data_IF_155707849334
#
_entry.id   IF_155707849334
#
_cell.length_a   1.000
_cell.length_b   1.000
_cell.length_c   1.000
_cell.angle_alpha   90.00
_cell.angle_beta   90.00
_cell.angle_gamma   90.00
#
_symmetry.space_group_name_H-M   'P 1'
#
loop_
_entity.id
_entity.type
_entity.pdbx_description
1 polymer ?
#
# COMPACT_ATOMS: atom_id res chain seq x y z
N UNK A 1 -21.97 0.00 -13.23
CA UNK A 1 -21.04 -0.34 -14.55
C UNK A 1 -19.64 -0.82 -13.57
N UNK A 2 -19.04 -2.32 -13.34
CA UNK A 2 -18.32 -2.61 -12.52
C UNK A 2 -16.90 -2.68 -12.91
N UNK A 3 -16.37 -1.14 -12.13
CA UNK A 3 -15.24 -1.18 -12.62
C UNK A 3 -14.10 -1.92 -12.71
N UNK A 4 -13.75 -2.78 -11.66
CA UNK A 4 -13.17 -3.49 -10.84
C UNK A 4 -13.05 -4.98 -12.04
N UNK A 5 -13.88 -5.38 -12.94
CA UNK A 5 -13.82 -6.27 -13.93
C UNK A 5 -12.90 -5.86 -15.08
N UNK A 6 -13.19 -4.54 -15.36
CA UNK A 6 -12.64 -4.21 -16.56
C UNK A 6 -10.98 -3.51 -16.45
N UNK A 7 -10.47 -3.76 -15.01
CA UNK A 7 -8.87 -3.31 -14.99
C UNK A 7 -8.29 -4.94 -14.92
N UNK A 8 -8.71 -5.43 -14.25
CA UNK A 8 -8.09 -7.16 -13.77
C UNK A 8 -8.23 -7.85 -15.75
N UNK A 9 -8.99 -7.88 -16.71
CA UNK A 9 -9.32 -7.99 -17.48
C UNK A 9 -8.10 -7.42 -18.48
N UNK A 10 -7.47 -5.53 -18.56
CA UNK A 10 -6.90 -5.17 -18.82
C UNK A 10 -5.05 -5.58 -18.36
N UNK A 11 -5.24 -6.02 -16.88
CA UNK A 11 -4.17 -6.75 -16.32
C UNK A 11 -3.27 -7.91 -17.11
N UNK A 12 -4.42 -8.73 -17.30
CA UNK A 12 -4.40 -9.99 -17.53
C UNK A 12 -3.63 -10.00 -18.89
N UNK A 13 -4.08 -8.92 -19.84
CA UNK A 13 -3.74 -9.10 -21.42
C UNK A 13 -2.32 -7.72 -21.60
N UNK A 14 -1.99 -7.13 -20.37
CA UNK A 14 -0.85 -6.69 -20.13
C UNK A 14 0.38 -7.64 -19.85
N UNK A 15 0.12 -8.64 -18.72
CA UNK A 15 1.31 -9.78 -18.25
C UNK A 15 1.06 -10.34 -19.44
N UNK A 16 -0.15 -10.89 -20.31
CA UNK A 16 0.15 -11.72 -20.99
C UNK A 16 1.09 -11.12 -22.60
N UNK A 17 0.99 -9.76 -22.86
CA UNK A 17 2.08 -9.64 -23.93
C UNK A 17 3.23 -9.60 -23.98
N UNK A 18 3.44 -8.82 -21.89
CA UNK A 18 5.11 -9.00 -21.79
C UNK A 18 5.34 -10.25 -21.92
N UNK A 19 4.79 -11.23 -20.85
CA UNK A 19 5.43 -12.79 -21.32
C UNK A 19 5.43 -13.23 -22.62
N UNK A 20 4.98 -12.48 -23.83
CA UNK A 20 5.20 -12.66 -25.23
C UNK A 20 6.44 -12.51 -25.51
N UNK A 21 6.84 -10.80 -25.20
CA UNK A 21 7.76 -10.12 -25.28
C UNK A 21 8.78 -11.04 -25.00
N UNK A 22 8.62 -11.08 -23.27
CA UNK A 22 9.74 -12.00 -22.58
C UNK A 22 10.61 -13.15 -23.35
N UNK A 23 9.33 -13.62 -23.90
CA UNK A 23 10.05 -14.86 -24.78
C UNK A 23 10.00 -14.87 -26.02
N UNK A 24 10.02 -13.65 -26.65
CA UNK A 24 10.25 -13.42 -28.14
C UNK A 24 11.60 -13.77 -28.36
N UNK A 25 11.59 -14.49 -29.85
CA UNK A 25 12.81 -15.42 -30.33
C UNK A 25 11.83 -15.20 -31.46
N UNK A 26 13.24 -15.61 -32.87
CA UNK A 26 13.02 -15.56 -33.89
C UNK A 26 12.93 -17.20 -34.06
N UNK A 27 11.64 -17.91 -35.44
CA UNK A 27 11.17 -19.06 -35.74
C UNK A 27 12.38 -19.76 -36.63
N UNK A 28 12.40 -21.09 -36.44
CA UNK A 28 13.46 -21.74 -37.49
C UNK A 28 13.00 -21.60 -38.93
N UNK A 29 11.87 -21.24 -39.14
CA UNK A 29 11.55 -21.03 -40.27
C UNK A 29 10.98 -19.01 -40.55
N UNK A 30 11.24 -18.49 -40.04
CA UNK A 30 10.81 -17.08 -39.85
C UNK A 30 12.05 -16.08 -40.88
N UNK A 31 11.67 -15.19 -41.55
CA UNK A 31 12.36 -14.47 -42.25
C UNK A 31 12.48 -13.23 -41.20
N UNK A 32 13.65 -12.37 -41.74
CA UNK A 32 14.14 -11.06 -40.09
C UNK A 32 12.74 -10.22 -40.35
N UNK A 33 11.90 -9.96 -41.62
CA UNK A 33 10.80 -8.94 -42.08
C UNK A 33 9.86 -9.47 -40.99
N UNK A 34 9.43 -10.63 -41.38
CA UNK A 34 8.17 -11.26 -40.58
C UNK A 34 8.16 -11.37 -38.95
N UNK A 35 9.77 -11.80 -38.52
CA UNK A 35 10.11 -11.18 -37.44
C UNK A 35 9.70 -10.28 -36.66
N UNK A 36 10.56 -9.37 -37.40
CA UNK A 36 10.80 -7.80 -37.08
C UNK A 36 8.83 -6.96 -36.67
N UNK A 37 8.48 -7.63 -37.69
CA UNK A 37 6.46 -7.14 -37.92
C UNK A 37 5.78 -7.74 -36.37
N UNK A 38 6.11 -9.41 -36.12
CA UNK A 38 5.77 -9.59 -34.74
C UNK A 38 5.51 -9.24 -33.70
N UNK A 39 7.66 -8.65 -33.70
CA UNK A 39 7.96 -7.82 -32.50
C UNK A 39 7.23 -6.46 -32.64
N UNK A 40 7.38 -5.74 -33.17
CA UNK A 40 6.60 -4.13 -33.25
C UNK A 40 4.92 -4.69 -33.53
N UNK A 41 4.06 -5.54 -33.58
CA UNK A 41 2.81 -5.87 -32.87
C UNK A 41 2.92 -5.88 -31.29
N UNK A 42 3.74 -7.04 -31.25
CA UNK A 42 3.51 -6.98 -29.16
C UNK A 42 4.18 -5.17 -28.98
N UNK A 43 5.07 -4.89 -29.26
CA UNK A 43 5.39 -3.40 -28.77
C UNK A 43 4.03 -2.45 -29.04
N UNK A 44 3.80 -2.67 -30.25
CA UNK A 44 2.37 -1.37 -30.30
C UNK A 44 1.46 -1.37 -29.31
N UNK A 45 1.09 -3.03 -29.22
CA UNK A 45 0.07 -3.13 -28.31
C UNK A 45 0.28 -2.83 -27.09
N UNK A 46 1.57 -3.43 -25.97
CA UNK A 46 1.73 -3.18 -25.36
C UNK A 46 1.69 -1.18 -24.91
N UNK A 47 2.04 -0.50 -25.60
CA UNK A 47 2.48 0.89 -25.56
C UNK A 47 0.63 1.68 -26.25
N UNK A 48 -0.22 0.72 -26.40
CA UNK A 48 -2.16 0.98 -26.97
C UNK A 48 -2.50 0.59 -25.29
N UNK A 49 -2.17 -0.43 -24.94
CA UNK A 49 -2.53 -0.95 -23.82
C UNK A 49 -2.67 0.44 -22.61
N UNK A 50 -0.92 0.76 -22.38
CA UNK A 50 -0.35 1.53 -21.24
C UNK A 50 -1.13 2.97 -21.45
N UNK A 51 -1.31 3.55 -22.47
CA UNK A 51 -1.85 4.80 -22.80
C UNK A 51 -3.25 5.01 -22.74
N UNK A 52 -4.39 3.75 -22.58
CA UNK A 52 -5.40 3.28 -22.26
C UNK A 52 -5.50 3.14 -20.66
N UNK A 53 -4.61 2.36 -19.75
CA UNK A 53 -4.42 2.39 -18.78
C UNK A 53 -3.93 4.10 -18.08
N UNK A 54 -3.19 5.38 -18.43
CA UNK A 54 -3.18 6.00 -18.24
C UNK A 54 -4.25 6.95 -18.15
N UNK A 55 -5.25 7.10 -19.66
CA UNK A 55 -6.33 8.29 -19.76
C UNK A 55 -7.50 7.52 -18.58
N UNK A 56 -7.60 6.41 -18.32
CA UNK A 56 -8.49 5.80 -17.31
C UNK A 56 -7.93 6.51 -16.40
N UNK A 57 -6.72 5.97 -15.55
CA UNK A 57 -6.29 6.96 -13.94
C UNK A 57 -6.20 8.25 -14.43
N UNK A 58 -6.08 9.36 -15.45
CA UNK A 58 -6.51 10.61 -15.24
C UNK A 58 -8.25 10.58 -15.72
N UNK A 59 -8.67 9.68 -15.67
CA UNK A 59 -10.37 10.22 -15.74
C UNK A 59 -11.12 9.99 -14.54
N UNK A 60 -10.20 8.84 -14.14
CA UNK A 60 -10.89 8.85 -12.51
C UNK A 60 -10.30 9.87 -11.39
N UNK A 61 -9.39 10.03 -11.58
CA UNK A 61 -9.19 11.73 -11.05
C UNK A 61 -9.51 12.88 -11.42
N UNK A 62 -10.34 13.29 -12.22
CA UNK A 62 -11.46 13.97 -12.74
C UNK A 62 -12.32 13.61 -12.61
N UNK A 63 -12.63 12.54 -11.88
CA UNK A 63 -14.21 12.37 -11.37
C UNK A 63 -14.22 13.29 -10.06
N UNK A 64 -13.03 13.50 -8.90
CA UNK A 64 -13.48 14.37 -7.95
C UNK A 64 -12.73 15.44 -8.51
N UNK A 65 -13.44 16.66 -8.09
CA UNK A 65 -13.04 18.18 -8.41
C UNK A 65 -11.64 18.59 -7.76
N UNK A 66 -11.05 19.63 -8.49
CA UNK A 66 -9.92 19.45 -7.67
C UNK A 66 -9.74 19.78 -6.15
N UNK A 67 -10.10 20.56 -6.20
CA UNK A 67 -11.03 21.38 -4.40
C UNK A 67 -11.13 20.33 -3.84
N UNK A 68 -11.67 18.95 -3.99
CA UNK A 68 -12.67 17.99 -2.79
C UNK A 68 -11.10 16.91 -2.74
N UNK A 69 -10.07 16.94 -3.72
CA UNK A 69 -8.62 15.96 -3.84
C UNK A 69 -7.81 17.11 -2.81
N UNK A 70 -7.81 18.40 -2.80
CA UNK A 70 -7.26 18.89 -2.36
C UNK A 70 -7.61 19.39 -0.41
N UNK A 71 -8.87 19.82 -0.22
CA UNK A 71 -9.62 19.12 0.95
C UNK A 71 -9.50 17.61 1.59
N UNK A 72 -9.43 16.74 0.84
CA UNK A 72 -8.98 15.47 1.30
C UNK A 72 -7.86 14.81 1.87
N UNK A 73 -6.48 15.67 1.42
CA UNK A 73 -5.15 15.99 1.79
C UNK A 73 -5.41 17.00 2.59
N UNK A 74 -5.85 18.38 2.69
CA UNK A 74 -5.36 18.89 4.01
C UNK A 74 -6.07 18.31 5.29
N UNK A 75 -7.12 17.41 5.05
CA UNK A 75 -7.77 16.93 6.20
C UNK A 75 -6.98 15.81 6.42
N UNK A 76 -6.16 15.17 6.04
CA UNK A 76 -5.40 14.20 6.54
C UNK A 76 -4.25 14.68 7.17
N UNK A 77 -3.48 15.60 6.45
CA UNK A 77 -2.17 16.25 6.89
C UNK A 77 -2.69 16.68 8.57
N UNK A 78 -3.78 17.12 8.68
CA UNK A 78 -4.17 18.05 9.72
C UNK A 78 -4.40 16.91 10.78
N UNK A 79 -5.54 15.25 10.44
CA UNK A 79 -5.25 14.57 11.30
C UNK A 79 -4.04 14.25 11.68
N UNK A 80 -2.93 13.74 10.32
CA UNK A 80 -1.60 13.20 11.11
C UNK A 80 -0.96 14.27 12.07
N UNK A 81 -1.26 15.90 11.79
CA UNK A 81 -0.36 16.63 12.48
C UNK A 81 -0.69 16.38 14.30
N UNK A 82 -2.38 16.27 13.62
CA UNK A 82 -2.56 16.14 15.59
C UNK A 82 -2.58 14.69 16.40
N UNK A 83 -1.97 13.98 16.00
CA UNK A 83 -1.31 12.43 16.61
C UNK A 83 -0.26 13.07 17.22
N UNK A 84 0.14 14.09 16.93
CA UNK A 84 1.78 14.35 17.44
C UNK A 84 1.90 15.08 18.62
N UNK A 85 0.36 15.01 19.21
CA UNK A 85 0.26 16.12 20.48
C UNK A 85 -0.12 15.29 21.69
N UNK A 86 -0.33 14.02 21.15
CA UNK A 86 -1.25 13.04 22.33
C UNK A 86 -0.19 11.94 23.40
N UNK A 87 1.25 12.46 23.07
CA UNK A 87 2.10 11.56 23.90
C UNK A 87 2.60 12.77 24.76
N UNK A 88 2.67 12.35 26.02
CA UNK A 88 3.05 13.08 27.18
C UNK A 88 1.84 13.85 27.81
N UNK A 89 1.22 13.68 28.55
CA UNK A 89 0.45 13.94 29.44
C UNK A 89 -0.70 12.89 30.62
N UNK A 90 -0.38 11.81 30.64
CA UNK A 90 -1.52 10.74 31.64
C UNK A 90 -0.82 9.95 32.45
N UNK A 91 0.38 10.06 32.96
CA UNK A 91 1.13 9.11 34.13
C UNK A 91 0.71 9.77 35.56
N UNK A 92 0.09 10.84 35.60
CA UNK A 92 0.42 11.43 36.78
C UNK A 92 -1.67 11.58 38.06
N UNK A 93 -2.42 10.67 37.69
CA UNK A 93 -3.16 10.33 38.57
C UNK A 93 -4.31 9.02 38.86
N UNK A 94 -3.23 8.24 39.18
CA UNK A 94 -3.69 7.54 40.01
C UNK A 94 -3.34 5.97 41.62
N UNK A 95 -2.60 6.96 42.07
CA UNK A 95 -2.04 5.92 43.48
C UNK A 95 -1.88 7.19 44.16
N UNK A 96 -2.94 7.97 44.37
CA UNK A 96 -3.22 8.60 46.03
C UNK A 96 -4.45 8.31 46.52
N UNK A 97 -4.60 6.75 46.93
CA UNK A 97 -5.88 6.55 47.93
C UNK A 97 -5.46 4.69 48.71
N UNK A 98 -5.34 5.44 49.80
CA UNK A 98 -5.01 4.67 50.95
C UNK A 98 -5.84 3.31 51.64
N UNK A 99 -5.69 2.29 52.29
CA UNK A 99 -6.42 1.69 52.85
C UNK A 99 -5.30 0.58 53.39
N UNK A 100 -5.10 -0.08 54.76
CA UNK A 100 -4.82 -0.73 55.61
C UNK A 100 -5.61 -1.78 56.08
N UNK A 101 -4.66 -3.09 55.94
CA UNK A 101 -5.21 -4.29 57.10
C UNK A 101 -4.35 -5.01 57.16
N UNK A 102 -3.84 -4.50 58.67
CA UNK A 102 -3.59 -6.01 59.27
C UNK A 102 -3.21 -7.36 59.03
N UNK A 103 -2.45 -7.87 59.40
CA UNK A 103 -2.67 -9.79 59.82
C UNK A 103 -1.12 -10.44 60.81
N UNK A 104 -1.01 -10.52 61.41
CA UNK A 104 0.53 -10.67 62.35
C UNK A 104 0.90 -11.93 62.12
N UNK A 105 1.89 -12.13 62.42
CA UNK A 105 2.72 -13.31 62.78
C UNK A 105 3.98 -13.88 62.00
N UNK A 106 4.64 -13.95 61.81
CA UNK A 106 5.89 -14.70 63.05
C UNK A 106 7.14 -14.29 62.07
N UNK A 107 8.52 -13.96 62.93
CA UNK A 107 9.33 -14.15 62.74
C UNK A 107 10.06 -15.13 62.73
N UNK A 108 11.62 -15.00 62.41
CA UNK A 108 13.43 -15.25 62.11
C UNK A 108 14.17 -15.00 61.33
N UNK A 109 14.86 -13.80 60.83
CA UNK A 109 15.94 -13.80 61.60
C UNK A 109 17.30 -14.26 61.31
N UNK A 110 18.15 -13.20 60.12
CA UNK A 110 19.62 -13.78 59.84
C UNK A 110 20.23 -14.41 60.63
N UNK A 111 21.37 -14.97 60.05
CA UNK A 111 22.86 -14.77 60.36
C UNK A 111 23.32 -16.01 59.81
N UNK A 112 25.03 -15.10 58.59
CA UNK A 112 25.82 -15.89 58.34
C UNK A 112 26.81 -16.33 59.66
N UNK A 113 27.44 -17.68 59.49
CA UNK A 113 28.86 -17.90 60.20
C UNK A 113 29.22 -19.32 59.65
N UNK A 114 30.53 -19.41 59.51
CA UNK A 114 31.56 -20.36 58.92
C UNK A 114 31.39 -21.56 57.34
#
# INVERSE_FOLDING_TARGET
>A
VTYEGTNQVKDAKINMLVREYEMFSMKENENISSMFVRFTNIINSLQSLNKCYTNKVAKDLNTLPLEELLGSLLTHKTTIKNHEDDEEQDKKKKEVVAFKSSTTNSSKEDSDDE
#
